data_IF_136557007586
#
_entry.id   IF_136557007586
#
_cell.length_a   1.000
_cell.length_b   1.000
_cell.length_c   1.000
_cell.angle_alpha   90.00
_cell.angle_beta   90.00
_cell.angle_gamma   90.00
#
_symmetry.space_group_name_H-M   'P 1'
#
loop_
_entity.id
_entity.type
_entity.pdbx_description
1 polymer ?
#
# COMPACT_ATOMS: atom_id res chain seq x y z
N UNK A 1 10.02 21.74 9.46
CA UNK A 1 8.72 22.11 8.26
C UNK A 1 8.62 21.29 7.34
N UNK A 2 7.72 20.29 7.21
CA UNK A 2 7.75 19.62 6.16
C UNK A 2 8.24 19.97 4.44
N UNK A 3 9.00 19.73 3.80
CA UNK A 3 9.13 20.30 2.47
C UNK A 3 8.10 19.59 2.49
N UNK A 4 7.23 20.10 1.65
CA UNK A 4 5.85 19.71 0.85
C UNK A 4 6.09 20.20 -0.32
N UNK A 5 6.24 18.37 -0.53
CA UNK A 5 6.00 18.22 -2.28
C UNK A 5 4.45 18.91 -2.60
N UNK A 6 4.83 19.81 -3.49
CA UNK A 6 3.32 20.48 -3.95
C UNK A 6 2.70 19.82 -4.70
N UNK A 7 2.95 18.52 -4.80
CA UNK A 7 1.40 17.82 -5.67
C UNK A 7 1.33 16.48 -4.27
N UNK A 8 0.53 15.55 -4.60
CA UNK A 8 -0.06 14.99 -4.04
C UNK A 8 -0.78 13.61 -4.48
N UNK A 9 -0.74 12.93 -5.10
CA UNK A 9 -1.20 11.43 -5.11
C UNK A 9 -2.80 11.22 -5.09
N UNK A 10 -3.86 11.64 -5.61
CA UNK A 10 -4.91 11.12 -5.74
C UNK A 10 -5.63 9.48 -6.03
N UNK A 11 -6.38 8.69 -5.67
CA UNK A 11 -6.78 7.60 -5.82
C UNK A 11 -8.14 7.13 -6.44
N UNK A 12 -8.86 7.04 -7.34
CA UNK A 12 -9.57 6.42 -7.95
C UNK A 12 -10.43 5.14 -8.45
N UNK A 13 -10.40 3.90 -7.61
CA UNK A 13 -10.95 2.62 -8.12
C UNK A 13 -11.90 2.68 -9.05
N UNK A 14 -12.05 1.58 -9.83
CA UNK A 14 -12.95 1.55 -10.95
C UNK A 14 -12.83 0.25 -10.93
N UNK A 15 -13.80 -0.75 -10.81
CA UNK A 15 -14.22 -1.92 -10.99
C UNK A 15 -14.43 -2.15 -12.65
N UNK A 16 -13.57 -3.21 -13.15
CA UNK A 16 -13.69 -3.42 -14.41
C UNK A 16 -14.43 -4.13 -15.07
N UNK A 17 -14.90 -3.73 -15.76
CA UNK A 17 -16.20 -4.68 -16.94
C UNK A 17 -16.09 -5.73 -16.74
N UNK A 18 -17.62 -6.76 -16.74
CA UNK A 18 -17.58 -8.32 -16.53
C UNK A 18 -17.01 -9.18 -17.01
N UNK A 19 -17.41 -8.99 -18.70
CA UNK A 19 -15.86 -9.53 -19.41
C UNK A 19 -14.76 -9.46 -19.28
N UNK A 20 -13.86 -8.44 -18.27
CA UNK A 20 -12.37 -8.74 -18.00
C UNK A 20 -12.07 -9.33 -16.92
N UNK A 21 -13.43 -9.41 -15.78
CA UNK A 21 -12.95 -9.65 -14.79
C UNK A 21 -11.74 -11.28 -14.47
N UNK A 22 -12.74 -12.46 -15.02
CA UNK A 22 -12.13 -13.39 -15.15
C UNK A 22 -10.59 -13.54 -15.54
N UNK A 23 -9.77 -12.10 -16.33
CA UNK A 23 -8.82 -12.66 -17.21
C UNK A 23 -7.63 -11.83 -16.02
N UNK A 24 -8.33 -10.90 -15.67
CA UNK A 24 -7.88 -9.52 -14.37
C UNK A 24 -7.47 -10.45 -13.42
N UNK A 25 -8.65 -11.52 -12.88
CA UNK A 25 -8.33 -12.13 -11.61
C UNK A 25 -7.43 -13.52 -12.12
N UNK A 26 -7.11 -13.84 -12.90
CA UNK A 26 -5.70 -15.07 -12.88
C UNK A 26 -4.71 -14.05 -13.06
N UNK A 27 -4.66 -13.18 -13.89
CA UNK A 27 -3.19 -12.60 -13.82
C UNK A 27 -2.93 -12.08 -12.10
N UNK A 28 -3.61 -11.80 -11.32
CA UNK A 28 -3.84 -11.03 -9.99
C UNK A 28 -3.58 -12.03 -9.42
N UNK A 29 -3.84 -13.50 -9.42
CA UNK A 29 -3.59 -14.95 -8.55
C UNK A 29 -2.21 -15.24 -9.18
N UNK A 30 -1.25 -14.92 -10.70
CA UNK A 30 -0.61 -15.54 -10.71
C UNK A 30 0.48 -14.27 -10.55
N UNK A 31 0.58 -13.10 -10.20
CA UNK A 31 1.35 -12.03 -9.95
C UNK A 31 1.33 -12.13 -8.19
N UNK A 32 0.05 -12.29 -7.49
CA UNK A 32 0.63 -13.00 -5.85
C UNK A 32 1.18 -13.76 -5.64
N UNK A 33 1.35 -15.06 -6.01
CA UNK A 33 2.04 -16.16 -5.93
C UNK A 33 4.00 -15.71 -6.86
N UNK A 34 3.90 -15.03 -7.33
CA UNK A 34 5.31 -14.63 -7.41
C UNK A 34 6.08 -13.24 -6.81
N UNK A 35 5.19 -12.53 -6.52
CA UNK A 35 5.14 -11.44 -5.52
C UNK A 35 5.75 -12.12 -4.08
N UNK A 36 4.67 -12.86 -3.53
CA UNK A 36 4.94 -13.82 -2.00
C UNK A 36 6.31 -14.37 -2.45
N UNK A 37 6.61 -14.98 -3.65
CA UNK A 37 7.68 -15.51 -3.44
C UNK A 37 9.12 -14.94 -3.30
N UNK A 38 9.14 -13.63 -4.22
CA UNK A 38 9.77 -13.14 -4.51
C UNK A 38 9.97 -11.91 -2.68
N UNK A 39 8.77 -11.40 -2.40
CA UNK A 39 8.67 -11.37 -0.63
C UNK A 39 9.25 -11.86 0.50
N UNK A 40 9.07 -13.44 0.43
CA UNK A 40 9.55 -14.22 1.35
C UNK A 40 11.38 -14.67 1.45
N UNK A 41 11.76 -14.15 -0.14
CA UNK A 41 13.38 -14.29 -0.56
C UNK A 41 13.93 -13.06 -0.13
N UNK A 42 13.10 -12.08 -0.11
CA UNK A 42 14.11 -10.53 0.17
C UNK A 42 13.69 -10.54 1.27
N UNK A 43 13.05 -10.80 2.24
CA UNK A 43 12.71 -10.38 3.37
C UNK A 43 14.03 -10.21 4.18
N UNK A 44 14.88 -11.52 4.14
CA UNK A 44 15.88 -10.98 4.88
C UNK A 44 17.05 -9.70 4.81
N UNK A 45 16.73 -9.43 3.55
CA UNK A 45 17.38 -7.96 3.27
C UNK A 45 16.86 -6.33 3.43
N UNK A 46 16.04 -6.59 4.11
CA UNK A 46 14.64 -5.61 4.55
C UNK A 46 15.80 -4.61 4.56
N UNK A 47 17.10 -4.20 5.35
CA UNK A 47 17.95 -3.19 6.01
C UNK A 47 18.19 -2.35 4.49
N UNK A 48 18.72 -3.16 3.69
CA UNK A 48 19.05 -2.81 2.39
C UNK A 48 18.16 -1.82 1.61
N UNK A 49 16.58 -2.09 1.70
CA UNK A 49 15.28 -1.35 0.95
C UNK A 49 14.62 -0.03 2.17
N UNK A 50 15.76 -0.19 3.07
CA UNK A 50 15.93 1.45 3.74
C UNK A 50 16.61 1.78 3.39
N UNK A 51 17.89 1.60 2.91
CA UNK A 51 18.90 2.92 2.63
C UNK A 51 18.94 3.54 1.06
N UNK A 52 18.46 3.01 0.31
CA UNK A 52 18.52 3.53 -1.17
C UNK A 52 16.69 3.42 -1.55
N UNK A 53 16.35 5.07 -1.65
CA UNK A 53 15.23 4.73 -2.16
C UNK A 53 15.19 5.69 -3.42
N UNK A 54 16.19 5.97 -4.55
CA UNK A 54 15.74 6.63 -5.36
C UNK A 54 15.74 5.83 -6.84
N UNK A 55 14.47 6.74 -7.33
CA UNK A 55 14.01 5.90 -8.33
C UNK A 55 13.48 4.59 -8.26
N UNK A 56 12.16 4.09 -9.35
CA UNK A 56 11.81 3.30 -9.13
C UNK A 56 11.95 1.49 -8.46
N UNK A 57 11.18 1.17 -7.38
CA UNK A 57 11.18 0.19 -6.18
C UNK A 57 11.90 -1.42 -6.77
N UNK A 58 11.14 -1.30 -8.12
CA UNK A 58 11.56 -2.29 -9.21
C UNK A 58 13.02 -2.63 -9.26
N UNK A 59 13.71 -1.35 -9.27
CA UNK A 59 15.23 -1.15 -9.86
C UNK A 59 15.94 -1.89 -8.45
N UNK A 60 15.29 -1.28 -7.76
CA UNK A 60 16.63 -2.35 -6.33
C UNK A 60 16.11 -3.45 -5.99
N UNK A 61 14.58 -4.19 -6.37
CA UNK A 61 14.74 -5.92 -6.69
C UNK A 61 15.45 -6.41 -7.65
N UNK A 62 15.83 -5.73 -8.38
CA UNK A 62 16.24 -6.17 -9.88
C UNK A 62 17.92 -6.50 -9.56
N UNK A 63 18.87 -5.87 -8.21
CA UNK A 63 20.14 -6.07 -8.10
C UNK A 63 20.37 -7.28 -7.31
N UNK A 64 19.15 -7.81 -6.54
CA UNK A 64 18.98 -9.02 -5.55
C UNK A 64 18.56 -10.38 -6.46
N UNK A 65 17.22 -10.13 -6.99
CA UNK A 65 16.98 -11.58 -7.93
C UNK A 65 16.49 -10.72 -9.21
N UNK A 66 16.80 -11.91 -10.25
CA UNK A 66 16.18 -11.81 -11.77
C UNK A 66 14.51 -12.28 -12.01
N UNK A 67 13.87 -11.82 -13.52
CA UNK A 67 12.77 -12.42 -13.43
C UNK A 67 12.61 -14.26 -13.53
N UNK A 68 11.62 -14.62 -12.39
CA UNK A 68 11.54 -15.86 -12.62
C UNK A 68 10.84 -15.74 -14.39
N UNK A 69 11.43 -16.86 -14.66
CA UNK A 69 11.54 -17.23 -16.14
C UNK A 69 10.53 -17.43 -17.11
N UNK A 70 8.83 -17.83 -16.53
CA UNK A 70 7.26 -18.15 -16.99
C UNK A 70 6.80 -16.35 -17.07
N UNK A 71 7.22 -15.29 -16.72
CA UNK A 71 6.41 -13.97 -17.23
C UNK A 71 6.97 -13.13 -17.76
N UNK A 72 7.86 -13.28 -18.25
CA UNK A 72 9.17 -12.16 -19.10
C UNK A 72 9.52 -11.06 -18.17
N UNK A 73 10.45 -9.90 -18.56
CA UNK A 73 11.16 -9.38 -18.03
C UNK A 73 10.40 -8.21 -17.73
N UNK A 74 8.93 -7.79 -18.73
CA UNK A 74 8.21 -6.65 -18.18
C UNK A 74 6.75 -6.61 -16.99
N UNK A 75 6.49 -7.67 -17.20
CA UNK A 75 5.40 -8.36 -15.94
C UNK A 75 6.19 -8.55 -14.68
N UNK A 76 7.61 -9.23 -14.96
CA UNK A 76 8.42 -8.80 -13.84
C UNK A 76 8.64 -7.65 -13.06
N UNK A 77 9.15 -6.65 -14.15
CA UNK A 77 9.25 -5.20 -13.51
C UNK A 77 7.67 -4.71 -12.49
N UNK A 78 6.71 -5.05 -13.16
CA UNK A 78 4.99 -4.94 -12.58
C UNK A 78 5.49 -5.14 -11.12
N UNK A 79 5.99 -6.57 -10.88
CA UNK A 79 5.94 -7.62 -9.77
C UNK A 79 6.54 -6.97 -8.61
N UNK A 80 7.89 -6.77 -9.18
CA UNK A 80 8.70 -6.37 -8.54
C UNK A 80 8.95 -4.84 -7.97
N UNK A 81 8.22 -4.37 -8.98
CA UNK A 81 7.70 -2.93 -8.53
C UNK A 81 6.83 -2.58 -6.67
N UNK A 82 6.00 -4.09 -6.74
CA UNK A 82 5.20 -4.13 -6.02
C UNK A 82 5.66 -4.46 -4.86
N UNK A 83 6.52 -5.50 -4.76
CA UNK A 83 7.45 -6.14 -3.78
C UNK A 83 8.44 -4.80 -3.37
N UNK A 84 8.89 -4.28 -3.95
CA UNK A 84 9.99 -3.25 -3.81
C UNK A 84 9.49 -2.11 -2.91
N UNK A 85 8.22 -1.55 -3.09
CA UNK A 85 7.41 -0.85 -2.78
C UNK A 85 7.27 -1.53 -1.03
N UNK A 86 6.29 -2.51 -1.23
CA UNK A 86 5.94 -3.06 0.11
C UNK A 86 7.45 -3.40 1.08
N UNK A 87 8.35 -3.44 0.68
CA UNK A 87 10.10 -4.11 1.51
C UNK A 87 10.52 -2.46 2.09
N UNK A 88 10.59 -1.06 0.98
CA UNK A 88 10.86 0.28 1.60
C UNK A 88 9.95 0.72 2.70
N UNK A 89 8.86 0.33 2.47
CA UNK A 89 7.65 0.74 3.43
C UNK A 89 7.83 0.16 4.85
N UNK A 90 8.11 -1.08 4.55
CA UNK A 90 8.85 -2.00 5.84
C UNK A 90 9.88 -1.53 6.56
N UNK A 91 10.88 -1.56 5.84
CA UNK A 91 11.87 -0.96 6.29
C UNK A 91 11.58 0.87 6.89
N UNK A 92 11.16 1.19 6.49
CA UNK A 92 10.63 2.46 7.16
C UNK A 92 9.96 2.43 8.52
N UNK A 93 9.31 1.58 8.64
CA UNK A 93 7.84 0.80 9.70
C UNK A 93 8.90 -0.02 11.09
N UNK A 94 10.11 -1.07 9.83
CA UNK A 94 11.25 -1.18 11.07
C UNK A 94 11.90 0.08 11.92
N UNK A 95 12.35 0.77 11.15
CA UNK A 95 13.37 2.14 11.38
C UNK A 95 12.30 2.56 12.97
N UNK A 96 11.08 2.76 12.50
CA UNK A 96 10.42 3.40 13.17
C UNK A 96 10.19 2.69 14.29
N UNK A 97 9.89 1.31 14.32
CA UNK A 97 10.34 0.08 15.63
C UNK A 97 11.06 -0.11 16.39
N UNK A 98 12.42 0.40 15.61
CA UNK A 98 13.92 0.81 16.45
C UNK A 98 13.88 1.81 17.50
N UNK A 99 13.53 3.15 17.28
CA UNK A 99 13.07 3.97 17.71
C UNK A 99 12.01 4.13 18.92
N UNK A 100 11.08 3.05 18.67
CA UNK A 100 10.16 2.84 19.55
C UNK A 100 10.77 2.28 20.77
N UNK A 101 11.33 0.83 20.25
CA UNK A 101 11.77 0.12 21.11
C UNK A 101 12.38 0.31 22.43
N UNK A 102 13.30 1.09 22.84
CA UNK A 102 13.74 1.37 24.01
C UNK A 102 12.71 1.82 25.16
N UNK A 103 11.73 2.47 24.74
CA UNK A 103 10.83 3.38 25.25
C UNK A 103 9.33 2.45 25.76
N UNK A 104 9.60 0.97 25.12
CA UNK A 104 8.26 -0.39 25.62
C UNK A 104 8.63 -0.50 27.17
N UNK A 105 7.47 -0.03 28.11
CA UNK A 105 7.46 -0.17 29.20
C UNK A 105 6.32 -0.87 29.72
N UNK A 106 6.21 -2.11 30.49
CA UNK A 106 4.71 -2.47 31.83
C UNK A 106 3.96 -1.30 31.88
N UNK A 107 4.93 -0.19 32.05
CA UNK A 107 3.57 1.42 32.39
C UNK A 107 2.71 1.58 31.20
N UNK A 108 2.85 1.14 29.87
CA UNK A 108 2.13 1.27 28.67
C UNK A 108 0.75 0.17 28.44
N UNK A 109 1.03 -0.82 30.06
CA UNK A 109 -0.10 -2.06 30.17
C UNK A 109 -0.67 -1.37 31.60
N UNK A 110 -2.05 -1.66 31.39
CA UNK A 110 -2.67 -1.66 32.45
C UNK A 110 -3.28 -3.01 33.35
N UNK A 111 -2.84 -3.00 34.01
CA UNK A 111 -3.28 -4.51 34.22
C UNK A 111 -4.63 -5.28 34.19
N UNK A 112 -4.67 -6.46 34.57
CA UNK A 112 -6.48 -6.62 34.88
C UNK A 112 -6.77 -6.59 36.50
N UNK A 113 -8.12 -6.04 36.26
CA UNK A 113 -8.39 -5.76 38.05
C UNK A 113 -9.61 -6.91 37.85
N UNK A 114 -10.40 -6.72 39.01
CA UNK A 114 -11.58 -7.81 38.97
C UNK A 114 -12.65 -6.76 38.13
N UNK A 115 -12.41 -5.91 37.87
CA UNK A 115 -13.57 -4.81 37.37
C UNK A 115 -13.33 -4.41 35.51
N UNK A 116 -12.29 -4.59 35.43
CA UNK A 116 -12.03 -4.36 34.19
C UNK A 116 -10.56 -5.26 33.50
N UNK A 117 -10.82 -5.57 32.25
CA UNK A 117 -9.60 -6.64 31.49
C UNK A 117 -8.09 -5.27 31.43
N UNK A 118 -7.49 -6.18 31.46
CA UNK A 118 -5.94 -5.64 30.81
C UNK A 118 -6.40 -5.15 29.94
N UNK A 119 -5.38 -3.46 29.70
CA UNK A 119 -5.59 -2.50 28.72
C UNK A 119 -4.62 -1.39 28.60
N UNK A 120 -4.62 -0.99 27.48
CA UNK A 120 -3.65 0.18 26.90
C UNK A 120 -3.85 1.76 27.60
N UNK A 121 -2.42 1.96 28.37
CA UNK A 121 -2.32 3.23 29.55
C UNK A 121 -2.36 4.32 28.08
N UNK A 122 -3.53 5.00 27.08
CA UNK A 122 -3.26 5.75 26.89
C UNK A 122 -2.53 6.80 26.68
N UNK A 123 -2.57 7.63 28.20
CA UNK A 123 -2.11 8.94 28.81
C UNK A 123 -0.42 8.56 28.76
N UNK A 124 0.21 7.40 29.26
CA UNK A 124 1.63 7.30 29.44
C UNK A 124 2.04 6.98 27.81
N UNK A 125 1.13 6.08 27.23
CA UNK A 125 2.02 5.70 25.86
C UNK A 125 1.97 7.53 25.15
N UNK A 126 0.70 8.33 25.11
CA UNK A 126 0.64 9.70 24.46
C UNK A 126 1.91 10.42 25.17
N UNK A 127 2.09 10.39 26.73
CA UNK A 127 3.54 11.01 27.23
C UNK A 127 4.69 11.04 26.62
N UNK A 128 4.66 9.28 26.49
CA UNK A 128 5.91 8.83 26.13
C UNK A 128 6.51 9.05 24.46
N UNK A 129 5.10 9.10 23.75
CA UNK A 129 5.18 9.36 22.02
C UNK A 129 5.82 11.12 21.92
N UNK A 130 5.42 11.64 22.88
CA UNK A 130 5.39 13.39 22.83
C UNK A 130 6.81 13.67 23.33
N UNK A 131 7.53 12.73 23.84
CA UNK A 131 8.90 12.77 24.61
C UNK A 131 9.67 12.29 23.54
N UNK A 132 9.35 11.45 23.12
CA UNK A 132 10.42 10.70 21.66
C UNK A 132 10.11 11.77 20.84
N UNK A 133 9.15 12.27 20.27
CA UNK A 133 9.05 13.38 18.97
C UNK A 133 9.62 14.67 19.75
N UNK A 134 10.01 14.93 20.67
CA UNK A 134 10.55 16.01 21.42
C UNK A 134 12.15 15.78 21.47
N UNK A 135 12.57 14.36 21.17
CA UNK A 135 14.16 14.18 21.76
C UNK A 135 14.38 13.47 20.24
N UNK A 136 13.75 13.72 18.87
CA UNK A 136 13.62 13.52 17.62
C UNK A 136 14.21 14.96 16.57
N UNK A 137 15.31 15.67 16.24
CA UNK A 137 15.04 16.33 15.17
C UNK A 137 14.13 16.28 14.64
N UNK A 138 13.63 18.19 13.82
CA UNK A 138 12.15 18.13 13.31
C UNK A 138 12.16 17.07 11.39
N UNK A 139 11.22 16.47 12.00
CA UNK A 139 10.47 15.76 10.38
C UNK A 139 11.34 14.63 10.81
N UNK A 140 11.61 13.97 11.27
CA UNK A 140 12.74 12.54 11.27
C UNK A 140 11.36 10.99 11.18
N UNK A 141 10.34 11.38 12.21
CA UNK A 141 9.17 10.52 12.27
C UNK A 141 8.01 10.86 12.60
N UNK A 142 6.62 10.62 12.06
CA UNK A 142 5.40 11.72 12.44
C UNK A 142 5.25 10.81 13.86
N UNK A 143 4.58 11.54 14.67
CA UNK A 143 3.41 11.20 15.46
C UNK A 143 3.25 9.41 15.44
N UNK A 144 1.83 10.05 14.35
CA UNK A 144 1.03 8.87 14.13
C UNK A 144 1.78 7.71 14.13
N UNK A 145 2.95 7.18 12.91
CA UNK A 145 3.99 6.01 12.99
C UNK A 145 4.21 5.23 14.33
N UNK A 146 5.02 6.30 15.14
CA UNK A 146 5.35 6.30 16.34
C UNK A 146 4.21 5.51 17.21
N UNK A 147 3.57 6.47 17.15
CA UNK A 147 1.95 5.63 18.00
C UNK A 147 1.16 4.57 17.50
N UNK A 148 0.94 4.19 16.01
CA UNK A 148 0.84 3.05 15.38
C UNK A 148 1.44 1.71 16.14
N UNK A 149 3.17 1.86 15.83
CA UNK A 149 3.93 0.52 16.32
C UNK A 149 4.00 0.41 17.77
N UNK A 150 3.27 1.72 18.92
CA UNK A 150 3.27 1.32 20.32
C UNK A 150 2.18 0.43 20.29
N UNK A 151 1.41 0.90 19.80
CA UNK A 151 -0.19 0.29 19.75
C UNK A 151 0.02 -1.52 19.16
N UNK A 152 0.73 -1.98 18.00
CA UNK A 152 0.69 -2.83 18.07
C UNK A 152 1.61 -3.73 18.88
N UNK A 153 3.14 -2.69 19.17
CA UNK A 153 3.69 -3.62 20.70
C UNK A 153 2.77 -3.75 21.81
N UNK A 154 1.83 -3.01 22.12
CA UNK A 154 1.08 -3.26 23.33
C UNK A 154 -0.06 -4.54 22.81
N UNK A 155 -0.34 -4.80 21.71
CA UNK A 155 -1.43 -5.61 20.88
C UNK A 155 -0.43 -7.27 21.09
N UNK A 156 0.89 -7.50 20.80
CA UNK A 156 1.48 -8.42 21.17
C UNK A 156 2.23 -8.55 22.41
N UNK A 157 1.65 -7.54 23.27
CA UNK A 157 1.92 -7.88 24.92
C UNK A 157 0.54 -8.91 25.29
N UNK A 158 -0.37 -8.16 24.61
CA UNK A 158 -1.37 -9.30 25.70
C UNK A 158 -1.77 -9.85 24.86
N UNK A 159 -0.63 -10.84 23.62
CA UNK A 159 -0.80 -12.37 23.22
C UNK A 159 0.56 -12.88 24.16
N UNK A 160 1.20 -12.55 24.59
CA UNK A 160 2.44 -13.38 24.90
C UNK A 160 3.39 -12.82 26.11
N UNK A 161 2.67 -11.44 26.74
CA UNK A 161 3.11 -11.39 28.42
C UNK A 161 4.39 -10.62 28.08
N UNK A 162 4.75 -10.23 26.70
CA UNK A 162 6.03 -9.19 26.76
C UNK A 162 6.28 -8.58 25.64
N UNK A 163 7.03 -7.46 25.55
CA UNK A 163 7.21 -6.56 24.22
C UNK A 163 7.94 -7.54 23.36
N UNK A 164 7.82 -6.94 21.73
CA UNK A 164 8.38 -7.68 20.96
C UNK A 164 10.21 -7.53 21.33
N UNK A 165 11.14 -8.35 21.02
CA UNK A 165 12.56 -7.37 21.43
C UNK A 165 12.98 -7.36 19.63
N UNK A 166 12.10 -7.91 18.47
CA UNK A 166 12.90 -7.62 17.19
C UNK A 166 11.44 -7.32 16.31
N UNK A 167 11.71 -6.39 15.30
CA UNK A 167 10.88 -6.43 14.47
C UNK A 167 10.08 -7.84 13.82
N UNK A 168 10.26 -8.30 13.39
CA UNK A 168 9.68 -9.63 13.33
C UNK A 168 8.44 -10.43 13.48
N UNK A 169 8.75 -10.05 15.28
CA UNK A 169 8.04 -10.57 16.10
C UNK A 169 6.57 -9.85 15.96
N UNK A 170 7.16 -8.28 16.10
CA UNK A 170 5.74 -7.88 15.51
C UNK A 170 5.11 -7.58 14.39
N UNK A 171 6.01 -7.77 13.20
CA UNK A 171 5.16 -7.39 11.78
C UNK A 171 6.00 -8.83 11.51
N UNK A 172 5.01 -10.14 11.05
CA UNK A 172 5.62 -11.32 10.61
C UNK A 172 5.63 -10.59 8.57
N UNK A 173 6.20 -11.33 7.97
CA UNK A 173 6.18 -11.68 6.17
C UNK A 173 5.03 -11.22 5.48
N UNK A 174 4.92 -9.71 5.03
CA UNK A 174 3.85 -9.21 4.52
C UNK A 174 3.28 -10.02 3.55
N UNK A 175 2.88 -11.09 3.19
CA UNK A 175 2.11 -12.03 2.32
C UNK A 175 1.05 -10.88 1.61
N UNK A 176 0.92 -10.68 0.62
CA UNK A 176 -0.62 -10.75 0.10
C UNK A 176 -1.14 -11.64 0.39
N UNK A 177 -2.50 -11.19 0.96
CA UNK A 177 -3.68 -12.01 0.64
C UNK A 177 -4.71 -12.25 -0.42
N UNK A 178 -4.61 -10.68 -1.24
CA UNK A 178 -5.42 -10.80 -2.25
C UNK A 178 -4.94 -10.43 -3.55
N UNK A 179 -4.48 -10.53 -4.62
CA UNK A 179 -3.84 -9.89 -5.95
C UNK A 179 -3.87 -8.59 -6.07
N UNK A 180 -2.51 -8.24 -6.20
CA UNK A 180 -2.10 -6.62 -6.94
C UNK A 180 -1.00 -6.16 -7.08
N UNK A 181 -1.48 -5.87 -8.38
CA UNK A 181 -0.33 -5.60 -9.32
C UNK A 181 -0.05 -4.06 -9.67
N UNK A 182 0.98 -3.21 -9.24
CA UNK A 182 0.99 -1.85 -9.51
C UNK A 182 2.10 -1.99 -10.90
N UNK A 183 1.82 -1.49 -11.70
CA UNK A 183 2.06 -1.15 -12.79
C UNK A 183 3.71 -0.07 -12.89
N UNK A 184 4.39 -0.49 -13.75
CA UNK A 184 5.87 0.27 -13.82
C UNK A 184 5.75 1.44 -14.24
N UNK A 185 5.69 2.56 -13.99
CA UNK A 185 6.04 3.98 -14.76
C UNK A 185 6.11 4.58 -15.74
N UNK A 186 7.56 3.71 -15.64
CA UNK A 186 8.66 3.41 -17.05
C UNK A 186 8.29 2.13 -17.85
N UNK A 187 6.72 1.82 -17.87
CA UNK A 187 6.01 1.12 -19.07
C UNK A 187 5.84 1.68 -20.04
N UNK A 188 4.93 2.44 -20.02
CA UNK A 188 4.40 3.90 -20.20
C UNK A 188 3.22 3.14 -20.79
N UNK A 189 1.97 3.97 -20.82
CA UNK A 189 0.88 3.64 -20.95
C UNK A 189 0.45 3.30 -22.01
N UNK A 190 1.16 3.82 -23.59
CA UNK A 190 0.47 3.66 -24.96
C UNK A 190 1.29 2.26 -25.56
N UNK A 191 2.73 2.13 -25.11
CA UNK A 191 3.98 1.19 -25.52
C UNK A 191 4.07 0.25 -24.82
N UNK A 192 3.38 0.05 -23.43
CA UNK A 192 4.06 -1.26 -22.67
C UNK A 192 3.29 -2.34 -22.67
N UNK A 193 4.48 -3.14 -22.28
CA UNK A 193 4.68 -5.16 -22.37
C UNK A 193 4.11 -5.63 -21.22
N UNK A 194 3.34 -5.04 -20.53
CA UNK A 194 2.87 -5.67 -19.40
C UNK A 194 1.41 -4.77 -19.55
N UNK A 195 0.72 -3.97 -19.50
CA UNK A 195 -0.61 -3.15 -20.34
C UNK A 195 -0.52 -2.19 -20.91
N UNK A 196 -1.47 -2.03 -21.48
CA UNK A 196 -1.81 -0.25 -22.31
C UNK A 196 -2.81 -0.20 -21.92
N UNK A 197 -2.69 1.26 -21.58
CA UNK A 197 -3.74 2.10 -21.33
C UNK A 197 -3.94 3.47 -22.11
N UNK A 198 -4.95 3.93 -22.79
CA UNK A 198 -5.45 4.63 -23.60
C UNK A 198 -6.73 5.70 -22.67
N UNK A 199 -6.37 6.78 -22.60
CA UNK A 199 -7.64 7.44 -22.16
C UNK A 199 -8.74 8.42 -22.80
N UNK A 200 -10.11 8.50 -23.02
CA UNK A 200 -10.90 9.68 -23.76
C UNK A 200 -12.02 10.14 -22.76
N UNK A 201 -10.70 11.07 -22.74
CA UNK A 201 -11.85 11.78 -21.35
C UNK A 201 -12.83 12.60 -21.90
N UNK A 202 -13.00 12.83 -23.24
CA UNK A 202 -14.26 13.60 -23.50
C UNK A 202 -15.83 12.83 -24.03
N UNK A 203 -14.65 11.49 -24.29
CA UNK A 203 -15.98 10.59 -24.57
C UNK A 203 -16.48 9.87 -23.26
N UNK A 204 -15.16 10.08 -21.81
CA UNK A 204 -15.30 9.37 -20.38
C UNK A 204 -15.23 7.96 -20.46
N UNK A 205 -14.10 7.49 -21.18
CA UNK A 205 -13.78 6.27 -21.39
C UNK A 205 -12.26 5.78 -21.33
N UNK A 206 -12.07 5.16 -20.62
CA UNK A 206 -10.90 4.35 -20.59
C UNK A 206 -10.38 3.12 -21.55
N UNK A 207 -9.08 3.00 -22.31
CA UNK A 207 -9.64 1.37 -23.32
C UNK A 207 -8.14 0.67 -22.32
N UNK A 208 -8.30 -0.25 -21.81
CA UNK A 208 -7.32 -1.14 -21.01
C UNK A 208 -6.98 -2.08 -21.58
N UNK A 209 -5.56 -2.73 -22.19
CA UNK A 209 -5.01 -3.72 -22.20
C UNK A 209 -4.54 -4.56 -21.48
N UNK A 210 -3.94 -5.70 -20.93
CA UNK A 210 -3.36 -6.08 -20.25
C UNK A 210 -2.76 -7.70 -20.22
N UNK A 211 -1.51 -8.10 -20.33
CA UNK A 211 -1.02 -9.59 -20.38
C UNK A 211 -1.71 -10.06 -19.05
N UNK A 212 -2.75 -11.61 -19.56
CA UNK A 212 -2.77 -12.42 -18.27
C UNK A 212 -2.46 -14.01 -18.95
N UNK A 213 -1.88 -14.95 -17.57
CA UNK A 213 -2.51 -16.40 -17.83
C UNK A 213 -3.16 -17.01 -18.49
N UNK A 214 -3.62 -17.99 -19.80
CA UNK A 214 -4.88 -18.45 -19.49
C UNK A 214 -4.80 -19.55 -18.27
N UNK A 215 -5.59 -20.62 -19.01
CA UNK A 215 -5.77 -21.75 -17.72
C UNK A 215 -5.04 -23.01 -17.63
N UNK A 216 -4.09 -23.02 -18.46
CA UNK A 216 -2.64 -23.52 -18.71
C UNK A 216 -1.46 -22.76 -18.35
N UNK A 217 -1.60 -21.65 -18.27
CA UNK A 217 -0.52 -20.93 -17.68
C UNK A 217 0.43 -20.39 -18.88
N UNK A 218 -0.03 -20.26 -20.01
CA UNK A 218 0.51 -19.48 -21.19
C UNK A 218 0.15 -17.83 -21.43
N UNK A 219 0.95 -17.34 -21.12
CA UNK A 219 0.70 -15.84 -20.88
C UNK A 219 0.36 -15.22 -22.24
N UNK A 220 -0.50 -14.36 -22.99
CA UNK A 220 -0.92 -13.80 -24.10
C UNK A 220 -2.09 -12.39 -23.40
N UNK A 221 -1.70 -11.37 -24.44
CA UNK A 221 -2.40 -10.51 -24.28
C UNK A 221 -4.10 -10.74 -24.56
N UNK A 222 -4.88 -10.00 -23.73
CA UNK A 222 -6.44 -9.95 -23.84
C UNK A 222 -6.48 -9.53 -25.05
N UNK A 223 -7.85 -10.53 -25.58
CA UNK A 223 -7.57 -10.49 -27.17
C UNK A 223 -8.83 -8.93 -27.48
N UNK A 224 -9.84 -8.66 -26.42
CA UNK A 224 -10.16 -7.68 -27.04
C UNK A 224 -9.99 -6.56 -25.96
N UNK A 225 -10.10 -5.14 -25.87
CA UNK A 225 -9.41 -4.29 -25.59
C UNK A 225 -11.07 -4.23 -24.36
N UNK A 226 -10.57 -3.17 -23.01
CA UNK A 226 -11.25 -3.40 -22.05
C UNK A 226 -11.92 -1.76 -21.88
N UNK A 227 -13.19 -1.78 -22.07
CA UNK A 227 -13.58 -0.03 -21.98
C UNK A 227 -13.78 -0.21 -20.76
N UNK A 228 -13.29 1.00 -20.06
CA UNK A 228 -13.79 1.64 -18.91
C UNK A 228 -14.54 2.56 -18.31
N UNK A 229 -15.57 2.80 -18.42
CA UNK A 229 -16.64 4.11 -17.96
C UNK A 229 -15.95 4.78 -17.09
N UNK A 230 -15.18 5.70 -16.97
CA UNK A 230 -15.08 6.84 -16.12
C UNK A 230 -15.77 7.82 -15.38
N UNK A 231 -15.29 7.59 -13.88
CA UNK A 231 -16.39 8.43 -13.20
C UNK A 231 -16.22 9.58 -13.29
N UNK A 232 -17.10 10.65 -13.07
CA UNK A 232 -17.22 12.30 -13.20
C UNK A 232 -16.39 12.85 -12.20
N UNK A 233 -15.92 12.31 -11.45
CA UNK A 233 -15.08 12.78 -10.34
C UNK A 233 -13.57 12.45 -10.71
N UNK A 234 -13.50 11.30 -11.46
CA UNK A 234 -11.94 10.84 -11.91
C UNK A 234 -11.78 12.01 -13.37
N UNK A 235 -12.83 11.92 -14.13
CA UNK A 235 -12.33 13.09 -15.37
C UNK A 235 -12.08 14.37 -15.35
N UNK A 236 -12.56 14.47 -13.97
CA UNK A 236 -12.58 16.37 -13.25
C UNK A 236 -11.09 16.48 -12.96
N UNK A 237 -10.72 15.27 -12.42
CA UNK A 237 -9.12 15.32 -12.03
C UNK A 237 -8.37 14.90 -12.89
N UNK A 238 -8.51 14.72 -14.04
CA UNK A 238 -7.43 13.83 -15.25
C UNK A 238 -7.46 15.67 -15.73
N UNK A 239 -8.55 16.48 -15.71
CA UNK A 239 -8.26 17.62 -16.30
C UNK A 239 -6.89 18.54 -15.77
N UNK A 240 -7.03 18.41 -14.59
CA UNK A 240 -6.10 19.23 -13.38
C UNK A 240 -4.89 18.83 -13.04
N UNK A 241 -4.89 16.97 -13.44
CA UNK A 241 -3.37 16.39 -12.92
C UNK A 241 -2.84 15.54 -13.83
N UNK A 242 -1.99 14.78 -13.58
CA UNK A 242 -0.75 13.74 -14.34
C UNK A 242 -1.49 12.21 -13.85
N UNK A 243 -2.08 11.60 -14.80
CA UNK A 243 -2.14 10.75 -14.40
C UNK A 243 -0.93 9.51 -14.15
N UNK A 244 -0.69 8.92 -13.34
CA UNK A 244 0.54 7.66 -12.80
C UNK A 244 0.32 6.99 -13.07
N UNK A 245 1.12 5.58 -13.05
CA UNK A 245 0.73 4.03 -13.56
C UNK A 245 -0.29 3.49 -12.31
N UNK A 246 -1.43 3.12 -12.94
CA UNK A 246 -2.67 2.15 -12.61
C UNK A 246 -2.01 1.08 -11.81
N UNK A 247 -2.85 0.89 -10.77
CA UNK A 247 -2.43 -0.87 -9.98
C UNK A 247 -3.97 -1.55 -9.79
N UNK A 248 -4.09 -2.70 -10.65
CA UNK A 248 -4.70 -3.69 -10.48
C UNK A 248 -4.45 -4.30 -9.40
N UNK A 249 -5.62 -4.45 -8.71
CA UNK A 249 -5.88 -5.56 -7.78
C UNK A 249 -7.20 -5.72 -7.09
N UNK A 250 -7.10 -6.93 -6.52
CA UNK A 250 -8.56 -7.72 -6.19
C UNK A 250 -9.10 -6.97 -4.84
N UNK A 251 -10.61 -7.10 -4.97
CA UNK A 251 -10.83 -6.58 -3.84
C UNK A 251 -12.66 -7.86 -3.57
N UNK A 252 -12.84 -7.57 -2.53
CA UNK A 252 -13.74 -8.46 -2.39
C UNK A 252 -15.11 -8.05 -1.23
N UNK A 253 -16.11 -8.26 -1.94
CA UNK A 253 -17.39 -8.04 -0.88
C UNK A 253 -17.76 -9.01 -0.35
N UNK A 254 -18.63 -8.24 0.77
CA UNK A 254 -19.23 -9.04 2.25
C UNK A 254 -19.21 -10.16 1.95
N UNK A 255 -20.52 -11.02 0.38
CA UNK A 255 -20.38 -12.44 0.32
C UNK A 255 -19.13 -13.02 0.02
N UNK A 256 -18.18 -12.67 -0.23
CA UNK A 256 -16.70 -13.22 -0.43
C UNK A 256 -16.83 -13.24 -2.14
N UNK A 257 -17.79 -12.74 -2.94
CA UNK A 257 -17.41 -12.44 -4.35
C UNK A 257 -15.84 -11.64 -4.74
N UNK A 258 -15.28 -12.20 -5.51
CA UNK A 258 -14.01 -11.65 -5.86
C UNK A 258 -14.10 -10.77 -6.72
N UNK A 259 -13.62 -9.62 -7.27
CA UNK A 259 -13.56 -8.83 -8.48
C UNK A 259 -12.42 -7.96 -8.37
N UNK A 260 -11.67 -7.90 -9.92
CA UNK A 260 -10.86 -6.65 -9.93
C UNK A 260 -11.23 -5.03 -10.28
N UNK A 261 -10.37 -4.52 -9.53
CA UNK A 261 -10.23 -2.74 -9.60
C UNK A 261 -9.22 -2.91 -10.55
N UNK A 262 -9.22 -1.47 -11.25
CA UNK A 262 -7.92 -0.54 -11.52
C UNK A 262 -8.12 0.93 -10.70
N UNK A 263 -6.87 1.15 -9.82
CA UNK A 263 -6.76 2.32 -9.60
C UNK A 263 -6.28 3.01 -10.19
N UNK A 264 -7.08 4.28 -10.80
CA UNK A 264 -6.07 5.51 -11.40
C UNK A 264 -5.51 6.45 -10.64
N UNK A 265 -4.18 6.70 -10.20
CA UNK A 265 -3.96 7.17 -9.42
C UNK A 265 -2.99 8.74 -10.36
N UNK A 266 -3.83 9.96 -9.41
CA UNK A 266 -3.48 11.09 -10.44
C UNK A 266 -2.58 12.07 -9.42
N UNK A 267 -1.60 12.41 -9.76
CA UNK A 267 -0.82 13.53 -9.11
C UNK A 267 -1.24 14.65 -8.90
N UNK A 268 -1.81 15.75 -8.15
CA UNK A 268 -2.44 16.84 -8.39
C UNK A 268 -1.93 17.70 -7.13
N UNK A 269 -1.62 19.01 -7.69
CA UNK A 269 -1.26 20.40 -6.74
C UNK A 269 -1.97 20.04 -5.52
N UNK A 270 -1.31 20.57 -4.18
CA UNK A 270 -1.95 20.51 -3.08
C UNK A 270 -2.87 21.67 -2.83
N UNK A 271 -3.48 21.87 -2.78
CA UNK A 271 -4.81 22.97 -2.38
C UNK A 271 -3.90 23.47 -1.05
N UNK A 272 -4.34 24.85 -0.36
CA UNK A 272 -3.79 25.17 0.36
C UNK A 272 -4.64 25.08 1.48
N UNK A 273 -4.89 24.71 2.50
CA UNK A 273 -5.76 24.23 3.43
C UNK A 273 -6.33 26.09 3.56
N UNK A 274 -7.72 26.12 3.75
CA UNK A 274 -8.44 26.92 4.23
C UNK A 274 -7.71 26.96 5.83
N UNK A 275 -7.97 28.44 6.66
CA UNK A 275 -7.56 28.78 7.94
C UNK A 275 -9.04 27.99 8.71
N UNK A 276 -8.30 27.49 10.19
CA UNK A 276 -9.30 27.02 10.66
C UNK A 276 -10.50 27.87 11.20
N UNK A 277 -10.64 28.71 11.21
CA UNK A 277 -11.51 30.13 11.57
C UNK A 277 -12.70 30.17 10.81
N UNK A 278 -12.36 29.59 8.97
CA UNK A 278 -13.01 29.43 8.30
C UNK A 278 -13.91 28.12 8.16
N UNK A 279 -13.56 27.38 8.34
CA UNK A 279 -14.35 26.17 8.11
C UNK A 279 -15.21 25.73 9.12
N UNK A 280 -16.47 25.73 7.82
CA UNK A 280 -17.84 25.71 8.66
C UNK A 280 -18.20 24.32 8.86
N UNK A 281 -17.82 23.64 8.42
CA UNK A 281 -18.10 22.23 7.99
C UNK A 281 -17.13 20.97 8.73
N UNK A 282 -17.58 20.67 9.73
CA UNK A 282 -16.54 19.25 10.17
C UNK A 282 -17.37 17.89 9.96
N UNK A 283 -16.56 17.17 9.59
CA UNK A 283 -17.01 15.54 9.50
C UNK A 283 -16.75 14.75 10.78
N UNK A 284 -17.63 14.33 11.55
CA UNK A 284 -17.28 13.48 12.88
C UNK A 284 -17.01 12.04 12.00
N UNK A 285 -16.00 11.57 12.38
CA UNK A 285 -15.31 10.04 11.85
C UNK A 285 -15.58 9.58 13.03
N UNK A 286 -16.63 8.61 13.72
CA UNK A 286 -16.70 8.01 14.51
C UNK A 286 -15.88 6.83 14.52
N UNK A 287 -15.35 6.05 13.71
CA UNK A 287 -14.39 4.88 13.65
C UNK A 287 -14.63 3.96 14.05
N UNK A 288 -15.70 3.58 14.13
CA UNK A 288 -16.72 2.27 13.90
C UNK A 288 -15.96 1.50 14.01
N UNK A 289 -15.76 0.08 15.22
CA UNK A 289 -14.89 -0.86 14.60
C UNK A 289 -16.10 -1.90 14.44
N UNK A 290 -15.63 -2.30 13.17
CA UNK A 290 -16.59 -3.88 12.58
C UNK A 290 -15.86 -5.09 13.57
N UNK A 291 -16.76 -5.41 14.48
CA UNK A 291 -16.51 -6.82 15.01
C UNK A 291 -16.69 -8.04 14.21
N UNK A 292 -15.83 -8.70 13.29
CA UNK A 292 -16.51 -9.67 12.75
C UNK A 292 -16.64 -10.91 14.14
N UNK A 293 -18.13 -10.90 14.21
CA UNK A 293 -18.39 -12.31 14.80
C UNK A 293 -18.35 -13.66 14.20
#
# INVERSE_FOLDING_TARGET
MRTSRPHQPLTYDVRLPDEAQADALRLLDASKAVVNQALTLLWPCLDEFGRERVGPAWKQVGKYMGSPKSHGDRQWRCESETVGRILRQQAERKKTFELVQPILSDGFIRPKTEKRPAGKNRPAIKEAVTSLQKSLEEDETSFVALHNVIEQACNFFFRTDRFPTRYEELQPLPLLKVGMLTYAGDDGREKGQAYRLALDVDAGVARFRFRYPDEAGIWHWRKVDTIIPLPDCLKERLDDGELMAPTLREERRADGERFAVLDFTVEVEKEVLPAWESVERVLGADWGVHVER
#
